data_IF_201684051585
#
_entry.id   IF_201684051585
#
_cell.length_a   1.000
_cell.length_b   1.000
_cell.length_c   1.000
_cell.angle_alpha   90.00
_cell.angle_beta   90.00
_cell.angle_gamma   90.00
#
_symmetry.space_group_name_H-M   'P 1'
#
loop_
_entity.id
_entity.type
_entity.pdbx_description
1 polymer ?
#
# COMPACT_ATOMS: atom_id res chain seq x y z
N UNK A 1 -0.39 11.66 -2.42
CA UNK A 1 -0.73 11.52 -3.75
C UNK A 1 -1.52 11.80 -4.66
N UNK A 2 -1.53 11.80 -6.28
CA UNK A 2 -2.82 11.90 -7.43
C UNK A 2 -2.97 11.60 -8.37
N UNK A 3 -3.65 11.45 -9.18
CA UNK A 3 -3.39 10.22 -10.13
C UNK A 3 -2.52 10.85 -11.42
N UNK A 4 -1.83 9.97 -11.58
CA UNK A 4 -1.68 8.45 -11.85
C UNK A 4 -1.24 7.60 -10.76
N UNK A 5 -0.45 8.51 -9.62
CA UNK A 5 0.50 7.74 -8.79
C UNK A 5 -0.97 7.47 -7.48
N UNK A 6 -2.04 7.77 -7.77
CA UNK A 6 -3.11 7.16 -6.50
C UNK A 6 -3.20 5.69 -6.68
N UNK A 7 -2.94 5.27 -5.86
CA UNK A 7 -3.32 3.74 -5.33
C UNK A 7 -4.09 3.54 -4.30
N UNK A 8 -5.16 4.05 -4.43
CA UNK A 8 -6.03 3.77 -3.06
C UNK A 8 -7.55 4.48 -3.66
N UNK A 9 -8.65 3.68 -3.61
CA UNK A 9 -9.64 4.04 -4.13
C UNK A 9 -10.32 4.08 -2.82
N UNK A 10 -10.81 3.59 -1.81
CA UNK A 10 -11.76 3.67 -0.91
C UNK A 10 -10.34 2.87 0.60
N UNK A 11 -11.29 3.93 1.43
CA UNK A 11 -10.79 3.39 3.44
C UNK A 11 -11.87 2.74 3.23
N UNK A 12 -12.12 1.42 3.74
CA UNK A 12 -13.11 0.54 4.12
C UNK A 12 -13.12 0.44 5.83
N UNK A 13 -11.87 1.12 6.96
CA UNK A 13 -11.56 0.63 7.90
C UNK A 13 -10.52 1.45 7.92
N UNK A 14 -10.06 2.49 9.45
CA UNK A 14 -9.68 3.18 9.90
C UNK A 14 -9.18 3.32 11.25
N UNK A 15 -8.81 2.70 12.55
CA UNK A 15 -8.62 2.81 13.49
C UNK A 15 -7.19 3.69 13.46
N UNK A 16 -7.00 4.96 13.73
CA UNK A 16 -5.60 5.57 14.03
C UNK A 16 -4.85 5.08 15.23
N UNK A 17 -3.49 4.96 14.83
CA UNK A 17 -2.53 4.42 15.39
C UNK A 17 -2.63 2.59 15.65
N UNK A 18 -3.67 2.28 14.68
CA UNK A 18 -3.30 0.71 14.94
C UNK A 18 -3.69 0.17 13.30
N UNK A 19 -4.60 0.29 12.38
CA UNK A 19 -4.80 -0.49 11.00
C UNK A 19 -5.78 0.46 10.52
N UNK A 20 -5.42 0.27 9.38
CA UNK A 20 -6.38 0.58 8.06
C UNK A 20 -6.44 -1.13 7.03
N UNK A 21 -7.62 -0.66 6.25
CA UNK A 21 -8.40 -1.29 5.42
C UNK A 21 -8.52 -0.58 4.13
N UNK A 22 -7.95 -0.76 3.00
CA UNK A 22 -8.29 -0.12 1.55
C UNK A 22 -8.66 -0.87 0.73
N UNK A 23 -9.20 -0.31 -0.48
CA UNK A 23 -9.32 -1.05 -1.80
C UNK A 23 -9.11 -0.24 -2.58
N UNK A 24 -8.41 -1.14 -4.01
CA UNK A 24 -7.82 -0.55 -5.20
C UNK A 24 -7.89 -1.17 -6.50
N UNK A 25 -8.73 -0.61 -7.34
CA UNK A 25 -9.13 -1.35 -8.75
C UNK A 25 -8.28 -1.08 -9.75
N UNK A 26 -7.71 -2.30 -10.26
CA UNK A 26 -6.43 -2.11 -11.19
C UNK A 26 -7.63 -2.69 -12.44
N UNK A 27 -7.29 -1.21 -12.95
CA UNK A 27 -8.25 -0.66 -13.93
C UNK A 27 -7.16 -1.32 -15.46
N UNK A 28 -8.04 -1.92 -15.61
CA UNK A 28 -7.05 -2.56 -17.31
C UNK A 28 -6.64 -1.65 -18.52
N UNK A 29 -7.00 0.09 -18.42
CA UNK A 29 -7.00 1.03 -19.15
C UNK A 29 -5.37 1.56 -19.05
N UNK A 30 -4.57 1.23 -17.81
CA UNK A 30 -3.96 1.85 -17.16
C UNK A 30 -2.61 1.11 -18.34
N UNK A 31 -1.61 2.36 -18.64
CA UNK A 31 -0.49 2.13 -19.31
C UNK A 31 0.55 0.77 -19.16
N UNK A 32 0.23 0.70 -17.69
CA UNK A 32 1.66 -0.62 -17.37
C UNK A 32 1.43 -1.52 -17.96
N UNK A 33 0.31 -1.53 -18.19
CA UNK A 33 -0.61 -3.15 -19.07
C UNK A 33 0.26 -3.16 -20.40
N UNK A 34 0.35 -2.31 -20.94
CA UNK A 34 0.75 -2.39 -22.69
C UNK A 34 2.60 -2.86 -22.51
N UNK A 35 3.34 -2.55 -21.09
CA UNK A 35 4.47 -3.15 -21.31
C UNK A 35 4.45 -4.02 -19.97
N UNK A 36 3.75 -4.62 -19.29
CA UNK A 36 4.23 -5.56 -18.10
C UNK A 36 2.75 -6.57 -18.16
N UNK A 37 2.67 -8.02 -18.87
CA UNK A 37 3.57 -8.08 -20.33
C UNK A 37 2.59 -8.29 -21.49
N UNK A 38 3.35 -8.01 -22.74
CA UNK A 38 2.08 -7.80 -24.09
C UNK A 38 1.52 -9.47 -24.05
N UNK A 39 -0.04 -9.30 -24.04
CA UNK A 39 -0.36 -10.40 -24.22
C UNK A 39 -0.42 -11.60 -22.75
N UNK A 40 -0.23 -10.85 -21.90
CA UNK A 40 -0.36 -11.23 -20.55
C UNK A 40 0.08 -10.09 -19.29
N UNK A 41 -1.19 -9.73 -19.36
CA UNK A 41 -1.09 -8.09 -18.37
C UNK A 41 -1.16 -8.74 -17.09
N UNK A 42 -0.22 -8.18 -16.09
CA UNK A 42 -0.60 -8.39 -14.59
C UNK A 42 0.85 -7.48 -13.96
N UNK A 43 -0.19 -7.20 -12.66
CA UNK A 43 0.41 -5.72 -12.01
C UNK A 43 1.69 -6.33 -11.32
N UNK A 44 3.14 -5.04 -12.04
CA UNK A 44 4.12 -5.04 -11.48
C UNK A 44 3.74 -5.16 -10.24
N UNK A 45 4.81 -6.32 -9.27
CA UNK A 45 4.93 -6.21 -7.92
C UNK A 45 5.58 -4.50 -7.39
N UNK A 46 6.18 -4.16 -7.89
CA UNK A 46 6.36 -2.19 -7.56
C UNK A 46 5.91 -1.73 -7.07
N UNK A 47 3.91 -1.93 -8.08
CA UNK A 47 3.03 -1.33 -7.62
C UNK A 47 2.39 -2.21 -6.38
N UNK A 48 2.02 -2.95 -6.12
CA UNK A 48 1.73 -4.05 -5.00
C UNK A 48 2.61 -3.29 -3.68
N UNK A 49 3.86 -2.92 -3.80
CA UNK A 49 4.57 -2.50 -2.63
C UNK A 49 4.18 -1.10 -2.00
N UNK A 50 3.74 0.15 -3.65
CA UNK A 50 3.57 1.51 -3.94
C UNK A 50 1.83 1.17 -2.88
N UNK A 51 0.97 0.50 -3.29
CA UNK A 51 -0.33 0.32 -2.28
C UNK A 51 -0.23 -0.18 -1.50
N UNK A 52 0.92 -0.69 -0.84
CA UNK A 52 1.13 -0.85 0.55
C UNK A 52 1.35 0.09 1.12
N UNK A 53 2.92 0.97 0.82
CA UNK A 53 3.05 2.13 1.01
C UNK A 53 1.92 3.48 1.54
N UNK A 54 1.33 3.29 0.42
CA UNK A 54 -0.01 4.25 0.41
C UNK A 54 -0.84 4.27 1.36
N UNK A 55 -1.33 2.94 1.75
CA UNK A 55 -1.95 2.93 2.81
C UNK A 55 -1.70 2.87 4.03
N UNK A 56 -0.23 3.02 4.71
CA UNK A 56 0.23 2.73 5.50
C UNK A 56 0.13 4.93 6.08
N UNK A 57 0.63 5.39 4.53
CA UNK A 57 0.41 7.23 4.69
C UNK A 57 -0.63 7.09 5.07
N UNK A 58 -1.81 6.78 4.27
CA UNK A 58 -3.45 7.26 5.20
C UNK A 58 -3.47 6.95 6.45
N UNK A 59 -2.88 5.89 7.48
CA UNK A 59 -2.57 5.65 8.62
C UNK A 59 -1.90 5.92 9.16
N UNK A 60 -1.18 6.50 8.85
CA UNK A 60 -0.27 7.37 10.02
C UNK A 60 -0.32 8.83 9.50
N UNK A 61 -1.01 9.21 8.76
CA UNK A 61 -1.86 10.68 8.68
C UNK A 61 -2.91 11.13 9.60
N UNK A 62 -3.66 9.98 9.63
CA UNK A 62 -4.80 10.10 11.18
C UNK A 62 -4.47 9.66 12.45
N UNK A 63 -2.88 9.77 12.50
CA UNK A 63 -2.47 9.94 14.12
C UNK A 63 -2.38 12.01 14.08
N UNK A 64 -2.38 12.03 15.57
CA UNK A 64 -2.86 13.71 15.41
C UNK A 64 -1.04 13.86 15.50
N UNK A 65 0.00 13.24 15.99
CA UNK A 65 1.29 13.79 16.01
C UNK A 65 2.12 13.81 14.40
N UNK A 66 1.35 13.19 13.06
CA UNK A 66 1.56 13.03 12.06
C UNK A 66 1.12 14.10 11.49
N UNK A 67 -0.24 14.64 12.01
CA UNK A 67 -1.10 15.19 10.63
C UNK A 67 -0.65 16.30 10.26
N UNK A 68 -0.62 16.67 8.90
CA UNK A 68 0.15 17.65 8.35
C UNK A 68 1.42 17.25 7.59
N UNK A 69 2.10 16.39 8.30
CA UNK A 69 3.42 15.80 7.89
C UNK A 69 3.54 15.31 6.22
N UNK A 70 4.46 15.08 5.75
CA UNK A 70 4.41 14.70 4.31
C UNK A 70 5.27 13.22 4.75
N UNK A 71 4.65 11.85 4.15
CA UNK A 71 5.60 10.82 4.22
C UNK A 71 6.77 11.02 3.13
N UNK A 72 7.57 10.10 3.88
CA UNK A 72 8.87 10.07 2.68
C UNK A 72 8.93 8.47 2.87
N UNK A 73 9.16 7.55 2.28
CA UNK A 73 8.91 6.47 2.26
C UNK A 73 11.07 5.89 2.14
N UNK A 74 11.32 5.30 3.51
CA UNK A 74 12.60 4.77 3.75
C UNK A 74 13.35 3.62 3.35
N UNK A 75 12.56 2.61 3.49
CA UNK A 75 12.74 1.29 3.17
C UNK A 75 11.85 0.36 3.24
N UNK A 76 12.17 -1.00 3.00
CA UNK A 76 11.35 -2.09 2.95
C UNK A 76 11.49 -3.85 3.26
N UNK A 77 10.96 -4.38 3.88
CA UNK A 77 11.58 -5.65 4.12
C UNK A 77 10.37 -6.36 4.20
N UNK A 78 10.72 -7.61 4.27
CA UNK A 78 9.95 -9.08 4.14
C UNK A 78 9.04 -8.70 3.31
N UNK A 79 9.21 -8.49 1.54
CA UNK A 79 8.11 -8.32 0.99
C UNK A 79 8.53 -10.10 -0.08
N UNK A 80 7.05 -10.48 -0.10
CA UNK A 80 6.54 -11.58 -1.13
C UNK A 80 5.47 -11.38 -1.64
N UNK A 81 5.29 -11.74 -2.63
CA UNK A 81 4.94 -11.69 -3.94
C UNK A 81 4.30 -13.57 -4.01
N UNK A 82 2.93 -14.05 -3.36
CA UNK A 82 2.39 -14.96 -3.62
C UNK A 82 1.43 -15.49 -4.49
N UNK A 83 0.83 -14.62 -5.21
CA UNK A 83 -0.49 -14.73 -6.00
C UNK A 83 -0.28 -13.24 -7.21
N UNK A 84 -0.17 -13.80 -8.37
CA UNK A 84 -1.00 -12.48 -9.31
C UNK A 84 -1.50 -11.89 -9.07
N UNK A 85 -1.74 -10.72 -9.54
CA UNK A 85 -2.58 -9.94 -9.93
C UNK A 85 -2.97 -9.20 -10.91
N UNK A 86 -4.46 -9.44 -11.10
CA UNK A 86 -4.43 -8.96 -12.44
C UNK A 86 -5.47 -8.15 -13.00
N UNK A 87 -5.36 -7.89 -14.04
CA UNK A 87 -6.46 -6.16 -14.61
C UNK A 87 -7.93 -6.88 -14.22
N UNK A 88 -8.37 -5.80 -13.61
CA UNK A 88 -9.75 -6.28 -13.50
C UNK A 88 -10.36 -6.48 -11.72
N UNK A 89 -9.46 -6.72 -11.02
CA UNK A 89 -9.07 -7.11 -9.53
C UNK A 89 -9.61 -6.13 -9.36
N UNK A 90 -10.08 -6.38 -8.06
CA UNK A 90 -10.05 -5.22 -7.13
C UNK A 90 -9.21 -6.03 -5.95
N UNK A 91 -8.14 -5.22 -5.39
CA UNK A 91 -7.43 -6.17 -4.02
C UNK A 91 -7.78 -4.66 -2.81
N UNK A 92 -7.65 -5.92 -1.66
CA UNK A 92 -7.77 -5.14 -0.09
C UNK A 92 -6.39 -5.49 -0.10
N UNK A 93 -5.73 -3.88 0.96
CA UNK A 93 -4.66 -3.45 1.59
C UNK A 93 -5.21 -3.47 3.07
N UNK A 94 -4.72 -4.20 4.03
CA UNK A 94 -4.23 -4.31 5.44
C UNK A 94 -3.76 -3.98 5.23
N UNK A 95 -2.71 -2.67 6.53
CA UNK A 95 -1.54 -2.24 7.07
C UNK A 95 -1.78 -2.18 8.13
N UNK A 96 -0.67 -2.43 9.24
CA UNK A 96 -1.39 -2.18 10.72
C UNK A 96 0.40 -1.67 11.15
N UNK A 97 0.33 -0.23 12.22
CA UNK A 97 1.62 0.25 12.61
C UNK A 97 2.09 -0.97 13.76
N UNK A 98 3.13 -1.96 13.06
CA UNK A 98 4.11 -2.41 13.83
C UNK A 98 4.80 -1.91 14.84
N UNK A 99 5.76 -0.91 14.33
CA UNK A 99 6.83 -0.15 15.80
C UNK A 99 6.80 1.27 15.57
N UNK A 100 7.38 1.83 16.27
CA UNK A 100 7.91 3.11 15.78
C UNK A 100 8.58 4.19 16.71
N UNK A 101 9.43 4.69 16.16
CA UNK A 101 10.29 5.64 16.94
C UNK A 101 9.55 7.19 17.13
N UNK A 102 9.31 7.44 17.97
CA UNK A 102 7.71 8.61 17.83
C UNK A 102 9.43 9.88 18.24
N UNK A 103 10.25 9.84 18.54
CA UNK A 103 11.12 10.82 18.63
C UNK A 103 11.78 10.93 17.42
N UNK A 104 11.76 10.23 16.24
CA UNK A 104 12.72 10.05 15.28
C UNK A 104 11.67 10.76 14.11
N UNK A 105 10.34 10.33 14.17
CA UNK A 105 9.42 10.50 13.80
C UNK A 105 9.28 9.04 12.34
N UNK A 106 9.89 7.96 12.69
CA UNK A 106 10.09 7.00 11.83
C UNK A 106 9.07 5.79 12.78
N UNK A 107 8.57 5.18 11.47
CA UNK A 107 7.22 4.27 11.68
C UNK A 107 7.44 2.99 10.95
N UNK A 108 7.00 1.64 11.03
CA UNK A 108 7.30 0.64 10.36
C UNK A 108 5.24 0.34 10.88
N UNK A 109 5.20 0.36 8.99
CA UNK A 109 4.05 -0.46 9.10
C UNK A 109 4.58 -2.00 8.32
N UNK A 110 2.91 -2.99 9.28
CA UNK A 110 3.26 -4.29 8.10
C UNK A 110 1.86 -4.26 7.27
N UNK A 111 1.82 -5.16 6.15
CA UNK A 111 1.27 -4.76 5.18
C UNK A 111 0.63 -5.74 4.69
N UNK A 112 -0.38 -6.42 4.45
CA UNK A 112 -1.19 -8.01 3.43
C UNK A 112 -1.95 -7.25 2.73
N UNK A 113 -1.69 -7.96 0.88
CA UNK A 113 -2.85 -7.79 0.09
C UNK A 113 -3.42 -8.74 -0.14
N UNK A 114 -4.74 -8.55 -0.11
CA UNK A 114 -5.89 -9.65 -0.59
C UNK A 114 -6.41 -9.42 -2.21
N UNK A 115 -6.59 -10.79 -2.45
CA UNK A 115 -7.01 -10.50 -3.94
C UNK A 115 -7.87 -12.20 -3.93
N UNK A 116 -9.05 -11.67 -4.19
CA UNK A 116 -10.40 -12.80 -4.44
C UNK A 116 -10.66 -13.58 -2.77
N UNK A 117 -10.23 -12.66 -1.84
CA UNK A 117 -10.02 -13.45 0.01
C UNK A 117 -8.67 -14.19 0.17
N UNK A 118 -7.82 -14.60 -0.51
CA UNK A 118 -6.44 -14.89 -1.05
C UNK A 118 -5.58 -13.78 -0.38
N UNK A 119 -4.58 -14.56 -0.02
CA UNK A 119 -3.24 -13.59 0.63
C UNK A 119 -2.37 -13.34 -0.95
N UNK A 120 -2.24 -12.09 -1.37
CA UNK A 120 -1.25 -12.11 -3.02
C UNK A 120 -0.07 -11.50 -2.12
N UNK A 121 0.00 -10.84 -1.63
CA UNK A 121 1.13 -10.14 -1.45
C UNK A 121 1.69 -9.80 0.26
N UNK A 122 2.65 -9.50 0.80
CA UNK A 122 2.78 -9.36 2.36
C UNK A 122 4.16 -8.05 2.12
N UNK A 123 4.71 -7.29 2.85
CA UNK A 123 5.96 -6.86 3.05
C UNK A 123 5.81 -5.41 4.22
N UNK A 124 6.79 -4.85 4.76
CA UNK A 124 6.87 -4.05 6.02
C UNK A 124 7.76 -3.09 5.39
N UNK A 125 6.29 -1.61 5.34
CA UNK A 125 7.29 -0.76 4.96
C UNK A 125 7.90 0.48 5.84
N UNK A 126 8.50 0.96 5.84
CA UNK A 126 9.27 1.54 6.80
C UNK A 126 9.01 3.14 6.02
N UNK A 127 8.52 3.89 7.21
CA UNK A 127 8.36 5.79 6.69
C UNK A 127 8.72 6.32 7.53
N UNK A 128 9.34 7.63 7.20
CA UNK A 128 9.64 8.98 8.01
C UNK A 128 8.95 9.70 7.61
N UNK A 129 8.13 10.66 9.01
CA UNK A 129 6.88 11.38 8.73
C UNK A 129 7.82 13.38 8.94
N UNK A 130 8.37 13.79 7.80
CA UNK A 130 8.33 14.87 8.08
C UNK A 130 7.36 16.46 7.21
#
# INVERSE_FOLDING_TARGET
HRDPMLLVDTVEEMVPGDHIVTTFFIDPDREIFRGHFPGEPVLPGVYSVECMAQSADILLLSMERYAGKVPLFLGINNVRFLRKILPGDTIEIHARLASERAEKAIATCSAEIYNHGELAATGDVTLAMR
#
